data_IF_434738145485
#
_entry.id   IF_434738145485
#
_cell.length_a   1.000
_cell.length_b   1.000
_cell.length_c   1.000
_cell.angle_alpha   90.00
_cell.angle_beta   90.00
_cell.angle_gamma   90.00
#
_symmetry.space_group_name_H-M   'P 1'
#
loop_
_entity.id
_entity.type
_entity.pdbx_description
1 polymer ?
#
# COMPACT_ATOMS: atom_id res chain seq x y z
N UNK A 1 11.87 -1.91 -11.94
CA UNK A 1 12.08 -1.63 -10.63
C UNK A 1 10.43 -0.68 -10.75
N UNK A 2 9.82 -1.24 -9.07
CA UNK A 2 8.80 -0.49 -9.01
C UNK A 2 8.76 0.96 -8.62
N UNK A 3 8.17 1.95 -8.95
CA UNK A 3 7.91 2.98 -8.61
C UNK A 3 6.51 3.41 -7.92
N UNK A 4 6.39 3.67 -6.31
CA UNK A 4 5.53 3.96 -5.85
C UNK A 4 4.84 5.49 -5.21
N UNK A 5 4.36 5.92 -5.75
CA UNK A 5 3.42 7.35 -5.45
C UNK A 5 2.63 7.32 -4.67
N UNK A 6 2.74 8.01 -3.32
CA UNK A 6 1.82 8.17 -2.52
C UNK A 6 1.01 9.58 -3.05
N UNK A 7 -0.01 9.15 -3.75
CA UNK A 7 -0.62 10.56 -4.10
C UNK A 7 -1.46 11.46 -3.00
N UNK A 8 -1.88 10.74 -2.10
CA UNK A 8 -3.15 11.26 -1.01
C UNK A 8 -2.69 10.58 0.25
N UNK A 9 -2.83 11.05 1.27
CA UNK A 9 -2.68 10.52 2.91
C UNK A 9 -4.58 10.51 3.06
N UNK A 10 -5.43 11.19 2.45
CA UNK A 10 -6.90 11.09 2.47
C UNK A 10 -7.83 9.59 2.33
N UNK A 11 -8.39 9.74 3.42
CA UNK A 11 -9.20 8.36 3.08
C UNK A 11 -10.48 8.48 3.87
N UNK A 12 -11.25 7.28 3.40
CA UNK A 12 -12.82 7.77 4.03
C UNK A 12 -12.67 6.40 4.67
N UNK A 13 -11.60 5.87 5.13
CA UNK A 13 -11.88 4.58 6.30
C UNK A 13 -10.84 5.23 7.56
N UNK A 14 -10.88 4.49 8.54
CA UNK A 14 -9.88 4.70 9.76
C UNK A 14 -9.82 3.72 10.50
N UNK A 15 -9.09 2.91 9.60
CA UNK A 15 -8.56 1.01 9.47
C UNK A 15 -7.16 1.65 10.80
N UNK A 16 -7.96 0.65 11.96
CA UNK A 16 -6.89 1.04 13.10
C UNK A 16 -5.58 0.46 13.32
N UNK A 17 -5.21 -0.01 12.06
CA UNK A 17 -3.72 -0.51 11.93
C UNK A 17 -3.21 0.55 10.43
N UNK A 18 -3.70 1.59 9.96
CA UNK A 18 -3.00 2.08 8.70
C UNK A 18 -2.69 3.70 9.57
N UNK A 19 -1.41 3.82 9.48
CA UNK A 19 -1.00 4.97 9.69
C UNK A 19 -1.53 5.96 8.94
N UNK A 20 -1.97 6.07 8.02
CA UNK A 20 -2.66 7.03 7.24
C UNK A 20 -3.88 8.12 8.36
N UNK A 21 -4.63 7.32 9.32
CA UNK A 21 -5.59 7.90 9.88
C UNK A 21 -5.14 8.98 10.96
N UNK A 22 -3.96 8.61 11.34
CA UNK A 22 -3.38 9.93 12.17
C UNK A 22 -2.37 11.07 11.53
N UNK A 23 -2.55 10.61 10.34
CA UNK A 23 -1.14 11.96 9.52
C UNK A 23 -2.37 12.61 8.91
N UNK A 24 -1.67 13.95 9.17
CA UNK A 24 -2.20 14.98 7.96
C UNK A 24 -2.89 14.51 6.70
N UNK A 25 -4.34 15.17 6.65
CA UNK A 25 -4.75 14.74 5.50
C UNK A 25 -4.65 15.60 4.38
N UNK A 26 -3.75 14.96 3.28
CA UNK A 26 -3.39 16.23 2.16
C UNK A 26 -3.26 15.38 0.79
N UNK A 27 -3.28 15.81 -0.43
CA UNK A 27 -2.92 15.23 -1.39
C UNK A 27 -1.66 16.11 -2.47
N UNK A 28 -1.22 15.45 -3.00
CA UNK A 28 0.12 15.52 -3.80
C UNK A 28 0.01 16.91 -4.57
N UNK A 29 0.36 17.75 -4.99
CA UNK A 29 0.32 18.62 -5.78
C UNK A 29 0.64 17.96 -7.41
N UNK A 30 -0.24 18.34 -8.50
CA UNK A 30 -0.23 17.85 -9.69
C UNK A 30 1.25 18.29 -10.27
N UNK A 31 1.58 19.33 -10.01
CA UNK A 31 3.17 19.76 -10.49
C UNK A 31 4.15 19.01 -10.22
N UNK A 32 3.93 18.93 -8.14
CA UNK A 32 4.96 18.08 -8.14
C UNK A 32 5.08 16.40 -8.55
N UNK A 33 3.86 15.49 -9.03
CA UNK A 33 3.67 14.35 -9.47
C UNK A 33 4.31 14.59 -10.99
N UNK A 34 4.16 15.35 -11.79
CA UNK A 34 4.52 15.39 -12.63
C UNK A 34 6.17 15.88 -12.92
N UNK A 35 6.97 16.63 -11.78
CA UNK A 35 8.03 16.56 -11.57
C UNK A 35 8.90 14.93 -11.15
N UNK A 36 7.74 14.24 -10.46
CA UNK A 36 8.55 12.88 -10.47
C UNK A 36 8.33 11.79 -11.74
N UNK A 37 7.20 12.13 -12.15
CA UNK A 37 6.92 11.77 -13.40
C UNK A 37 7.84 11.47 -14.30
N UNK A 38 8.38 12.59 -14.60
CA UNK A 38 9.42 13.13 -15.80
C UNK A 38 10.63 11.93 -15.35
N UNK A 39 10.93 11.39 -14.15
CA UNK A 39 12.32 11.00 -13.73
C UNK A 39 12.14 9.25 -13.81
N UNK A 40 10.84 8.80 -14.63
CA UNK A 40 10.74 7.31 -14.29
C UNK A 40 10.45 7.25 -15.77
N UNK A 41 11.75 5.77 -16.18
CA UNK A 41 11.49 5.49 -17.52
C UNK A 41 10.10 4.74 -18.35
N UNK A 42 9.95 5.20 -19.86
CA UNK A 42 9.01 4.39 -20.34
C UNK A 42 8.53 3.43 -19.61
N UNK A 43 7.77 2.67 -19.15
CA UNK A 43 7.82 0.40 -19.57
C UNK A 43 7.90 0.53 -18.04
N UNK A 44 7.86 1.63 -17.33
CA UNK A 44 8.19 1.26 -15.95
C UNK A 44 6.71 1.16 -15.68
N UNK A 45 6.28 0.05 -14.44
CA UNK A 45 5.46 0.11 -13.14
C UNK A 45 5.24 0.90 -12.30
N UNK A 46 4.50 1.79 -12.08
CA UNK A 46 4.22 2.77 -11.43
C UNK A 46 2.36 2.22 -10.65
N UNK A 47 2.93 2.88 -9.23
CA UNK A 47 1.94 2.24 -8.62
C UNK A 47 1.69 3.37 -7.52
N UNK A 48 -0.02 4.14 -7.70
CA UNK A 48 -0.48 5.39 -7.28
C UNK A 48 -1.14 4.50 -5.57
N UNK A 49 -0.35 4.76 -4.73
CA UNK A 49 -1.02 4.33 -3.62
C UNK A 49 0.12 4.59 -2.36
N UNK A 50 -0.84 4.74 -1.50
CA UNK A 50 0.24 5.11 0.13
C UNK A 50 -0.86 5.00 1.22
N UNK A 51 -0.88 5.56 2.19
CA UNK A 51 -1.93 5.95 3.30
C UNK A 51 -3.08 5.81 3.20
N UNK A 52 -3.75 7.13 2.16
CA UNK A 52 -4.93 7.19 1.39
C UNK A 52 -5.72 6.10 0.86
N UNK A 53 -7.00 6.82 0.13
CA UNK A 53 -7.36 6.28 -1.20
C UNK A 53 -7.03 6.43 -2.01
N UNK A 54 -6.59 6.28 -2.78
CA UNK A 54 -6.25 7.09 -4.27
C UNK A 54 -7.46 7.62 -4.89
N UNK A 55 -8.29 6.89 -5.15
CA UNK A 55 -9.64 7.40 -5.50
C UNK A 55 -10.56 8.81 -4.99
N UNK A 56 -10.10 9.10 -3.86
CA UNK A 56 -9.73 10.56 -3.30
C UNK A 56 -9.44 11.89 -3.99
N UNK A 57 -8.24 11.29 -4.54
CA UNK A 57 -7.75 12.72 -5.29
C UNK A 57 -8.20 12.82 -6.37
N UNK A 58 -8.39 14.60 -6.30
CA UNK A 58 -9.23 15.32 -7.04
C UNK A 58 -8.71 14.93 -8.63
N UNK A 59 -7.40 14.83 -8.50
CA UNK A 59 -6.65 14.70 -10.28
C UNK A 59 -6.49 12.80 -10.11
N UNK A 60 -6.31 12.17 -9.44
CA UNK A 60 -6.18 11.01 -10.19
C UNK A 60 -6.78 10.54 -10.76
N UNK A 61 -7.36 10.76 -12.27
CA UNK A 61 -7.49 10.40 -13.51
C UNK A 61 -6.78 11.11 -14.69
N UNK A 62 -6.13 12.47 -14.31
CA UNK A 62 -5.12 13.08 -14.89
C UNK A 62 -3.73 12.36 -14.20
N UNK A 63 -3.78 12.05 -13.43
CA UNK A 63 -2.22 11.24 -13.01
C UNK A 63 -2.18 10.04 -14.07
N UNK A 64 -3.44 8.90 -13.39
CA UNK A 64 -3.64 7.59 -14.42
C UNK A 64 -3.40 8.23 -16.27
N UNK A 65 -3.86 9.10 -16.76
CA UNK A 65 -3.77 9.31 -17.98
C UNK A 65 -2.79 9.80 -18.32
N UNK A 66 -1.81 10.43 -17.33
CA UNK A 66 -0.50 10.74 -17.62
C UNK A 66 0.43 9.50 -17.99
N UNK A 67 0.13 8.39 -16.82
CA UNK A 67 0.97 7.36 -16.76
C UNK A 67 0.73 6.80 -18.24
N UNK A 68 -0.40 6.43 -18.51
CA UNK A 68 -0.82 5.75 -19.84
C UNK A 68 -0.19 6.06 -20.80
N UNK A 69 0.00 7.29 -20.90
CA UNK A 69 0.43 8.19 -22.38
C UNK A 69 1.61 8.26 -22.21
N UNK A 70 2.90 8.26 -20.82
CA UNK A 70 3.90 7.84 -21.41
C UNK A 70 3.96 6.86 -21.27
N UNK A 71 3.32 5.39 -21.29
CA UNK A 71 3.76 4.33 -21.56
C UNK A 71 4.05 3.91 -20.45
N UNK A 72 4.00 4.21 -19.28
CA UNK A 72 3.95 3.38 -17.74
C UNK A 72 2.71 2.51 -17.39
N UNK A 73 3.18 1.30 -17.10
CA UNK A 73 2.41 0.60 -16.19
C UNK A 73 1.59 0.76 -15.28
N UNK A 74 0.34 1.24 -14.82
CA UNK A 74 -0.16 2.05 -13.83
C UNK A 74 -1.04 0.77 -13.01
N UNK A 75 -0.76 0.89 -11.77
CA UNK A 75 -1.41 -0.10 -10.41
C UNK A 75 -1.45 0.74 -9.54
N UNK A 76 -2.82 0.27 -8.64
CA UNK A 76 -2.96 0.94 -7.37
C UNK A 76 -3.78 -0.41 -6.31
N UNK A 77 -3.77 0.16 -5.61
CA UNK A 77 -4.70 -0.34 -4.22
C UNK A 77 -5.54 0.52 -3.77
N UNK A 78 -6.80 -0.10 -3.75
CA UNK A 78 -7.91 0.72 -3.09
C UNK A 78 -9.34 0.35 -2.51
N UNK A 79 -9.89 0.69 -1.48
CA UNK A 79 -10.85 0.17 -0.67
C UNK A 79 -11.87 -0.35 -1.26
N UNK A 80 -12.06 -0.02 -2.33
CA UNK A 80 -13.38 0.12 -3.80
C UNK A 80 -14.96 0.78 -3.67
N UNK A 81 -14.63 1.48 -2.71
CA UNK A 81 -16.25 2.35 -1.97
C UNK A 81 -15.82 3.45 -3.35
N UNK A 82 -15.44 3.72 -4.15
CA UNK A 82 -15.64 4.74 -4.96
C UNK A 82 -15.41 4.80 -6.44
N UNK A 83 -15.28 3.07 -6.75
CA UNK A 83 -14.93 2.86 -8.35
C UNK A 83 -16.58 3.16 -8.86
N UNK A 84 -16.79 4.59 -9.97
CA UNK A 84 -17.68 5.17 -10.57
C UNK A 84 -17.80 4.43 -11.70
N UNK A 85 -16.20 4.52 -12.34
CA UNK A 85 -16.00 3.77 -13.58
C UNK A 85 -15.61 2.50 -13.73
N UNK A 86 -15.81 1.32 -13.40
CA UNK A 86 -15.33 0.32 -13.48
C UNK A 86 -14.60 -0.18 -14.73
N UNK A 87 -14.97 0.51 -15.98
CA UNK A 87 -14.71 0.52 -17.47
C UNK A 87 -13.65 1.13 -17.68
N UNK A 88 -13.91 2.50 -17.34
CA UNK A 88 -11.92 3.15 -17.46
C UNK A 88 -10.91 2.37 -16.44
N UNK A 89 -11.35 1.70 -15.41
CA UNK A 89 -10.14 0.92 -14.73
C UNK A 89 -9.80 -0.04 -15.43
N UNK A 90 -10.68 -1.03 -16.03
CA UNK A 90 -10.42 -1.81 -16.59
C UNK A 90 -9.64 -1.62 -17.84
N UNK A 91 -9.83 -0.22 -18.86
CA UNK A 91 -8.89 0.15 -19.58
C UNK A 91 -7.44 0.39 -19.68
N UNK A 92 -7.63 1.07 -17.62
CA UNK A 92 -6.19 2.16 -17.57
C UNK A 92 -5.38 1.09 -16.99
N UNK A 93 -5.85 0.05 -15.85
CA UNK A 93 -5.62 -0.89 -15.33
C UNK A 93 -4.95 -2.05 -15.85
N UNK A 94 -3.78 -2.96 -15.91
CA UNK A 94 -3.90 -4.04 -16.36
C UNK A 94 -4.10 -5.12 -15.33
N UNK A 95 -4.28 -4.53 -13.76
CA UNK A 95 -4.06 -5.09 -12.58
C UNK A 95 -4.69 -4.37 -11.81
N UNK A 96 -5.64 -4.34 -10.86
CA UNK A 96 -5.75 -3.62 -9.59
C UNK A 96 -5.91 -4.11 -8.42
N UNK A 97 -5.51 -3.91 -7.08
CA UNK A 97 -5.48 -3.88 -5.91
C UNK A 97 -7.03 -3.71 -5.05
N UNK A 98 -7.10 -4.72 -4.44
CA UNK A 98 -8.75 -4.39 -3.51
C UNK A 98 -8.33 -4.85 -1.96
N UNK A 99 -8.05 -3.74 -1.57
CA UNK A 99 -8.17 -3.99 -0.26
C UNK A 99 -9.53 -4.79 0.51
N UNK A 100 -9.32 -5.81 1.29
CA UNK A 100 -10.50 -6.47 1.61
C UNK A 100 -9.88 -7.46 3.01
N UNK A 101 -9.96 -7.28 4.49
CA UNK A 101 -9.96 -8.12 5.65
C UNK A 101 -10.67 -9.35 5.85
N UNK A 102 -11.39 -8.60 5.50
CA UNK A 102 -13.02 -9.39 6.27
C UNK A 102 -14.11 -9.82 5.31
N UNK A 103 -14.83 -10.92 5.33
CA UNK A 103 -16.38 -10.27 4.92
C UNK A 103 -17.63 -10.28 5.92
N UNK A 104 -17.27 -10.50 6.82
CA UNK A 104 -18.45 -9.74 8.33
C UNK A 104 -18.12 -8.42 8.43
N UNK A 105 -19.20 -8.08 8.12
CA UNK A 105 -19.63 -6.43 7.96
C UNK A 105 -19.92 -5.93 9.36
N UNK A 106 -19.41 -6.30 10.64
CA UNK A 106 -19.57 -6.06 12.09
C UNK A 106 -18.21 -5.95 12.05
N UNK A 107 -17.36 -6.88 12.07
CA UNK A 107 -15.76 -6.72 12.16
C UNK A 107 -15.33 -5.42 10.89
N UNK A 108 -15.70 -5.72 10.11
CA UNK A 108 -15.24 -4.69 9.46
C UNK A 108 -15.07 -3.17 9.97
N UNK A 109 -17.33 -3.22 9.91
CA UNK A 109 -16.66 -1.66 10.92
C UNK A 109 -16.06 -1.48 12.10
N UNK A 110 -16.07 -2.78 13.06
CA UNK A 110 -15.14 -2.46 14.00
C UNK A 110 -13.59 -2.24 13.80
N UNK A 111 -12.81 -2.63 12.88
CA UNK A 111 -11.73 -2.27 12.46
C UNK A 111 -11.45 -1.11 11.84
N UNK A 112 -12.03 -0.05 11.57
CA UNK A 112 -12.40 0.75 10.96
C UNK A 112 -12.78 1.08 9.50
N UNK A 113 -12.84 -0.28 9.03
CA UNK A 113 -13.51 -0.19 7.27
C UNK A 113 -14.89 -0.01 7.20
N UNK A 114 -15.08 1.40 6.97
CA UNK A 114 -16.71 1.56 6.43
C UNK A 114 -17.38 0.54 5.36
N UNK A 115 -18.54 1.11 5.77
CA UNK A 115 -18.79 0.61 4.05
C UNK A 115 -18.66 -0.67 3.75
N UNK A 116 -18.34 -1.61 4.04
CA UNK A 116 -18.35 -2.96 3.93
C UNK A 116 -19.05 -3.19 2.31
N UNK A 117 -20.63 -2.87 2.22
CA UNK A 117 -21.11 -3.19 1.04
C UNK A 117 -21.17 -2.46 0.28
N UNK A 118 -20.04 -1.60 0.33
CA UNK A 118 -19.76 -0.63 -0.80
C UNK A 118 -18.55 -0.69 -1.24
N UNK A 119 -17.61 -1.90 -0.19
CA UNK A 119 -16.41 -2.46 -1.10
C UNK A 119 -16.76 -3.88 -1.51
N UNK A 120 -17.41 -4.38 -1.18
CA UNK A 120 -17.83 -5.37 -1.79
C UNK A 120 -19.05 -5.09 -3.60
N UNK A 121 -20.02 -4.01 -3.15
CA UNK A 121 -20.31 -3.96 -4.99
C UNK A 121 -19.33 -3.34 -5.43
N UNK A 122 -18.15 -2.55 -5.37
CA UNK A 122 -17.34 -2.25 -5.97
C UNK A 122 -16.52 -3.01 -6.59
N UNK A 123 -15.81 -4.24 -5.79
CA UNK A 123 -15.30 -5.29 -5.77
C UNK A 123 -16.25 -6.36 -7.07
N UNK A 124 -17.56 -6.44 -6.88
CA UNK A 124 -18.11 -6.87 -8.21
C UNK A 124 -18.17 -6.28 -9.24
N UNK A 125 -18.67 -4.84 -9.32
CA UNK A 125 -18.42 -3.91 -10.46
C UNK A 125 -17.06 -4.13 -11.66
N UNK A 126 -16.16 -4.26 -11.09
CA UNK A 126 -14.77 -4.63 -11.37
C UNK A 126 -14.52 -5.85 -12.20
N UNK A 127 -15.46 -7.28 -11.02
CA UNK A 127 -15.16 -8.20 -11.61
C UNK A 127 -15.80 -8.55 -12.96
N UNK A 128 -17.11 -7.94 -13.27
CA UNK A 128 -17.92 -8.04 -14.35
C UNK A 128 -17.02 -7.40 -15.60
N UNK A 129 -15.94 -6.30 -15.65
CA UNK A 129 -15.07 -5.55 -16.65
C UNK A 129 -13.88 -6.18 -16.96
N UNK A 130 -12.71 -6.20 -15.48
CA UNK A 130 -11.55 -6.81 -15.53
C UNK A 130 -11.76 -8.51 -16.12
N UNK A 131 -11.85 -9.24 -17.18
CA UNK A 131 -11.14 -10.59 -16.91
C UNK A 131 -10.21 -10.81 -17.84
N UNK A 132 -9.25 -12.11 -17.41
CA UNK A 132 -9.47 -12.57 -16.73
C UNK A 132 -9.66 -11.90 -14.99
N UNK A 133 -10.08 -12.80 -13.85
CA UNK A 133 -10.94 -12.06 -12.95
C UNK A 133 -9.35 -12.15 -11.61
N UNK A 134 -8.20 -12.74 -12.34
CA UNK A 134 -7.20 -12.64 -11.64
C UNK A 134 -6.45 -11.19 -12.26
N UNK A 135 -6.82 -10.32 -12.69
CA UNK A 135 -6.71 -9.28 -12.98
C UNK A 135 -6.87 -7.91 -11.57
N UNK A 136 -7.39 -8.70 -10.58
CA UNK A 136 -8.16 -8.17 -9.23
C UNK A 136 -7.35 -8.73 -8.16
N UNK A 137 -6.54 -8.48 -7.51
CA UNK A 137 -5.73 -8.64 -6.24
C UNK A 137 -6.49 -8.38 -4.80
N UNK A 138 -6.67 -9.05 -4.27
CA UNK A 138 -7.59 -8.77 -2.63
C UNK A 138 -6.11 -8.37 -1.93
N UNK A 139 -6.04 -7.71 -1.39
CA UNK A 139 -4.87 -7.43 -0.72
C UNK A 139 -5.54 -7.49 0.87
N UNK A 140 -5.05 -7.85 1.64
CA UNK A 140 -5.90 -8.29 3.16
C UNK A 140 -4.45 -8.40 4.33
N UNK A 141 -4.99 -7.52 5.45
CA UNK A 141 -3.96 -7.22 6.62
C UNK A 141 -4.37 -8.52 7.72
N UNK A 142 -3.22 -9.52 8.10
CA UNK A 142 -3.82 -10.33 8.81
C UNK A 142 -3.40 -10.06 10.04
N UNK A 143 -4.61 -9.34 10.78
CA UNK A 143 -3.83 -9.07 12.66
C UNK A 143 -5.05 -10.19 13.26
N UNK A 144 -5.31 -11.20 12.86
CA UNK A 144 -5.69 -12.25 14.27
C UNK A 144 -7.32 -12.53 13.72
N UNK A 145 -7.84 -12.41 12.52
CA UNK A 145 -9.11 -12.71 12.17
C UNK A 145 -8.96 -13.75 11.26
N UNK A 146 -10.36 -14.74 11.73
CA UNK A 146 -10.55 -15.80 10.17
C UNK A 146 -10.47 -15.51 8.94
N UNK A 147 -9.96 -16.15 8.22
CA UNK A 147 -9.18 -15.74 7.03
C UNK A 147 -9.82 -17.03 5.87
N UNK A 148 -10.39 -17.54 6.21
CA UNK A 148 -11.11 -19.15 5.81
C UNK A 148 -11.84 -18.62 4.46
N UNK A 149 -12.76 -17.96 5.13
CA UNK A 149 -13.98 -17.10 4.22
C UNK A 149 -13.47 -16.65 3.39
N UNK A 150 -12.63 -15.26 3.29
CA UNK A 150 -12.25 -14.66 2.91
C UNK A 150 -11.09 -15.27 1.64
N UNK A 151 -10.66 -16.25 1.97
CA UNK A 151 -9.75 -17.30 1.31
C UNK A 151 -10.67 -18.38 0.07
N UNK A 152 -11.26 -19.14 0.92
CA UNK A 152 -13.13 -19.28 -0.10
C UNK A 152 -13.29 -18.34 -1.46
N UNK A 153 -13.69 -17.22 -0.76
CA UNK A 153 -14.41 -15.93 -1.68
C UNK A 153 -13.63 -15.43 -2.66
N UNK A 154 -11.85 -15.95 -2.35
CA UNK A 154 -11.30 -15.46 -3.40
C UNK A 154 -10.91 -16.30 -4.89
N UNK A 155 -11.03 -17.66 -4.19
CA UNK A 155 -10.78 -19.04 -4.63
C UNK A 155 -12.14 -18.96 -5.64
N UNK A 156 -12.99 -18.96 -5.03
CA UNK A 156 -14.50 -18.58 -5.66
C UNK A 156 -14.59 -17.66 -6.95
N UNK A 157 -14.42 -16.59 -6.84
CA UNK A 157 -14.48 -15.58 -7.98
C UNK A 157 -13.04 -15.11 -8.34
N UNK A 158 -12.17 -16.12 -8.13
CA UNK A 158 -10.99 -16.52 -9.77
C UNK A 158 -9.99 -15.53 -9.13
N UNK A 159 -9.87 -14.58 -7.95
CA UNK A 159 -9.23 -13.56 -7.78
C UNK A 159 -8.08 -14.39 -7.19
N UNK A 160 -6.82 -13.00 -7.68
CA UNK A 160 -5.54 -13.59 -6.77
C UNK A 160 -5.75 -12.76 -5.27
N UNK A 161 -5.14 -13.69 -4.11
CA UNK A 161 -5.15 -13.17 -2.83
C UNK A 161 -3.63 -12.98 -1.84
N UNK A 162 -3.59 -12.21 -1.87
CA UNK A 162 -2.38 -11.83 -0.95
C UNK A 162 -2.92 -11.49 0.48
N UNK A 163 -2.12 -11.87 1.71
CA UNK A 163 -1.90 -12.00 2.88
C UNK A 163 -0.85 -11.14 3.51
N UNK A 164 -0.63 -9.76 4.32
CA UNK A 164 0.07 -9.65 4.93
C UNK A 164 -0.21 -8.98 6.09
N UNK A 165 0.80 -9.82 6.97
CA UNK A 165 0.37 -9.98 8.26
C UNK A 165 0.96 -7.80 8.81
N UNK A 166 0.06 -8.01 10.26
CA UNK A 166 0.40 -6.53 10.88
C UNK A 166 2.15 -6.15 10.79
N UNK A 167 2.27 -4.78 10.51
CA UNK A 167 3.64 -3.91 10.88
C UNK A 167 3.84 -3.87 12.21
N UNK A 168 4.72 -4.52 12.85
CA UNK A 168 4.87 -4.20 14.42
C UNK A 168 5.99 -2.75 14.69
N UNK A 169 6.16 -2.14 13.56
CA UNK A 169 7.47 -1.08 13.76
C UNK A 169 6.93 -0.21 14.90
N UNK A 170 7.77 0.54 15.57
CA UNK A 170 7.70 0.79 16.92
C UNK A 170 6.97 2.39 17.01
N UNK A 171 7.73 2.96 15.44
CA UNK A 171 6.98 4.25 15.02
C UNK A 171 5.40 4.13 14.94
N UNK A 172 4.92 3.22 14.62
CA UNK A 172 3.28 2.54 14.24
C UNK A 172 2.82 2.47 15.48
N UNK A 173 3.15 2.26 16.77
CA UNK A 173 2.13 2.20 17.96
C UNK A 173 1.52 3.50 18.11
N UNK A 174 2.25 4.99 17.75
CA UNK A 174 1.57 5.93 17.40
C UNK A 174 0.57 6.21 16.80
N UNK A 175 0.41 5.21 15.95
CA UNK A 175 -1.01 5.28 14.94
C UNK A 175 -2.05 3.97 15.04
N UNK A 176 -1.35 2.35 16.07
CA UNK A 176 -2.02 1.84 16.35
C UNK A 176 -1.26 1.04 17.81
N UNK A 177 -2.18 0.26 18.25
CA UNK A 177 -1.60 -0.66 19.40
C UNK A 177 -0.81 -1.63 18.72
N UNK A 178 0.41 -1.76 18.09
CA UNK A 178 1.12 -2.67 17.97
C UNK A 178 2.10 -3.14 19.26
N UNK A 179 2.39 -4.50 19.66
CA UNK A 179 2.93 -4.94 20.34
C UNK A 179 4.44 -5.07 19.54
N UNK A 180 5.53 -4.57 19.48
CA UNK A 180 6.96 -4.30 18.99
C UNK A 180 7.32 -5.41 20.14
N UNK A 181 7.76 -6.65 19.43
CA UNK A 181 8.29 -7.99 19.83
C UNK A 181 9.76 -7.72 19.41
N UNK A 182 10.55 -7.57 20.18
CA UNK A 182 11.60 -7.51 20.02
C UNK A 182 12.70 -8.82 20.03
N UNK A 183 12.38 -9.27 19.04
CA UNK A 183 12.99 -10.57 18.16
C UNK A 183 14.53 -10.21 18.30
N UNK A 184 15.47 -11.37 17.67
CA UNK A 184 17.08 -11.30 16.83
C UNK A 184 16.45 -10.47 16.20
N UNK A 185 17.53 -9.51 15.93
CA UNK A 185 17.61 -8.24 14.50
C UNK A 185 18.65 -9.17 13.71
N UNK A 186 18.14 -9.15 12.53
CA UNK A 186 19.32 -9.60 11.13
C UNK A 186 20.33 -8.72 10.98
N UNK A 187 19.73 -7.79 11.18
CA UNK A 187 21.02 -5.83 10.39
C UNK A 187 20.25 -5.75 9.21
N UNK A 188 19.74 -6.69 8.22
CA UNK A 188 19.59 -6.18 6.94
C UNK A 188 18.23 -5.90 6.44
N UNK A 189 18.14 -5.12 5.20
CA UNK A 189 17.12 -4.87 5.10
C UNK A 189 16.79 -4.84 2.91
N UNK A 190 15.61 -5.84 2.78
CA UNK A 190 15.72 -6.10 1.35
C UNK A 190 15.51 -4.41 0.31
N UNK A 191 14.85 -3.36 1.08
CA UNK A 191 14.50 -2.42 0.66
C UNK A 191 15.90 -1.83 0.45
N UNK A 192 16.68 -1.51 1.05
CA UNK A 192 18.04 -0.83 1.17
C UNK A 192 19.39 -2.18 0.20
N UNK A 193 19.23 -3.17 0.33
CA UNK A 193 20.43 -3.49 0.08
C UNK A 193 19.64 -3.94 -1.58
N UNK A 194 19.02 -4.18 -1.86
CA UNK A 194 18.60 -4.57 -3.05
C UNK A 194 17.01 -3.79 -3.74
N UNK A 195 17.20 -2.25 -4.12
CA UNK A 195 16.20 -1.74 -4.57
C UNK A 195 15.38 -1.98 -5.25
N UNK A 196 14.04 -2.51 -4.80
CA UNK A 196 13.70 -3.17 -6.25
C UNK A 196 11.93 -2.39 -5.93
N UNK A 197 12.28 -1.16 -5.36
CA UNK A 197 10.73 -0.29 -5.49
C UNK A 197 11.50 1.29 -5.23
N UNK A 198 10.87 1.89 -5.85
CA UNK A 198 11.71 3.74 -4.97
C UNK A 198 9.84 4.20 -5.20
N UNK A 199 9.98 4.62 -3.11
CA UNK A 199 8.60 5.47 -2.93
C UNK A 199 8.75 6.51 -3.04
N UNK A 200 7.65 7.29 -3.46
CA UNK A 200 8.09 9.20 -3.32
C UNK A 200 6.51 9.17 -2.03
N UNK A 201 6.48 9.91 -0.99
CA UNK A 201 5.60 9.81 -0.28
C UNK A 201 4.90 11.29 -0.96
N UNK A 202 4.08 11.85 0.19
CA UNK A 202 2.81 12.88 -0.67
C UNK A 202 3.50 14.21 -0.53
N UNK A 203 4.82 13.89 0.03
CA UNK A 203 5.58 15.34 -0.09
C UNK A 203 6.72 15.40 -1.31
N UNK A 204 6.71 14.17 -2.40
CA UNK A 204 7.76 13.94 -3.44
C UNK A 204 9.05 13.31 -2.79
N UNK A 205 9.50 13.23 -0.96
CA UNK A 205 10.71 13.06 -0.80
C UNK A 205 10.76 11.05 -1.38
N UNK A 206 11.59 10.57 -1.77
CA UNK A 206 11.80 9.96 -2.09
C UNK A 206 12.61 8.91 -0.87
N UNK A 207 12.00 8.02 -0.37
CA UNK A 207 12.44 6.82 0.22
C UNK A 207 12.62 5.53 -0.22
N UNK A 208 13.14 4.79 0.59
CA UNK A 208 14.09 3.21 0.56
C UNK A 208 12.91 2.27 0.42
N UNK A 209 12.03 3.07 1.80
CA UNK A 209 11.06 1.84 1.48
C UNK A 209 9.45 2.79 2.28
N UNK A 210 8.23 2.36 2.04
CA UNK A 210 6.56 2.80 2.00
C UNK A 210 6.78 2.47 3.80
N UNK A 211 7.30 2.11 4.55
CA UNK A 211 7.59 1.66 5.79
C UNK A 211 7.65 3.11 6.98
N UNK A 212 8.40 3.94 6.32
CA UNK A 212 9.24 5.38 6.85
C UNK A 212 7.91 6.19 6.46
N UNK A 213 7.27 6.56 7.10
CA UNK A 213 6.24 7.46 7.82
C UNK A 213 6.33 9.14 7.85
N UNK A 214 7.34 9.12 8.74
CA UNK A 214 7.89 10.60 9.06
C UNK A 214 9.06 11.00 8.11
N UNK A 215 9.33 11.59 6.96
CA UNK A 215 10.05 12.05 6.26
C UNK A 215 11.29 13.06 6.91
N UNK A 216 10.82 13.57 7.79
CA UNK A 216 11.24 14.64 8.77
C UNK A 216 12.67 14.41 9.58
N UNK A 217 12.52 12.57 10.09
CA UNK A 217 12.45 11.91 10.26
C UNK A 217 13.52 10.78 10.01
N UNK A 218 13.54 10.95 8.56
CA UNK A 218 14.17 9.66 7.57
C UNK A 218 15.95 10.87 7.45
N UNK A 219 16.93 9.93 7.46
CA UNK A 219 18.54 10.15 7.81
C UNK A 219 18.90 10.05 6.25
N UNK A 220 18.25 9.30 5.52
CA UNK A 220 18.90 9.30 4.39
C UNK A 220 19.04 7.79 4.22
N UNK A 221 19.02 6.67 3.13
CA UNK A 221 18.93 5.37 2.81
C UNK A 221 20.48 5.26 2.92
N UNK A 222 21.82 5.79 2.35
CA UNK A 222 22.90 5.41 2.75
C UNK A 222 23.54 5.67 4.51
N UNK A 223 22.56 6.82 5.61
CA UNK A 223 22.90 6.27 6.89
C UNK A 223 22.05 5.44 7.25
N UNK A 224 20.63 4.69 7.09
CA UNK A 224 20.57 3.69 7.42
C UNK A 224 21.42 2.33 7.48
N UNK A 225 22.16 2.55 6.05
CA UNK A 225 22.95 1.13 5.24
C UNK A 225 24.02 1.08 6.02
N UNK A 226 24.51 2.50 6.83
CA UNK A 226 25.44 2.35 7.69
C UNK A 226 25.22 1.72 9.15
N UNK A 227 24.61 2.14 9.30
CA UNK A 227 23.64 1.68 10.94
C UNK A 227 23.27 0.28 10.74
N UNK A 228 22.86 -0.47 9.71
CA UNK A 228 22.78 -1.50 9.82
C UNK A 228 24.18 -2.60 9.57
N UNK A 229 25.16 -1.74 9.00
CA UNK A 229 26.28 -2.67 8.35
C UNK A 229 26.91 -2.40 9.71
N UNK A 230 27.33 -1.48 10.81
CA UNK A 230 27.48 -1.23 12.23
C UNK A 230 27.08 -2.17 12.75
N UNK A 231 25.81 -3.27 12.36
CA UNK A 231 25.16 -3.84 13.88
C UNK A 231 24.13 -2.78 14.39
N UNK A 232 23.59 -2.06 14.27
CA UNK A 232 22.34 -1.02 14.72
C UNK A 232 21.42 -1.02 14.03
N UNK A 233 20.19 -0.56 14.48
CA UNK A 233 19.23 -0.67 14.37
C UNK A 233 18.67 0.78 14.16
N UNK A 234 18.24 1.48 12.81
CA UNK A 234 18.36 2.56 13.00
C UNK A 234 16.59 3.32 14.02
N UNK A 235 16.69 4.43 14.40
CA UNK A 235 15.51 4.83 14.96
C UNK A 235 14.23 4.92 13.76
N UNK A 236 14.33 5.20 12.96
CA UNK A 236 12.94 5.32 11.67
C UNK A 236 13.10 3.46 11.41
N UNK A 237 13.62 2.30 11.85
CA UNK A 237 13.13 1.13 11.43
C UNK A 237 12.90 0.19 12.74
N UNK A 238 12.96 0.82 14.20
CA UNK A 238 12.51 0.41 15.03
C UNK A 238 11.40 -0.51 15.05
N UNK A 239 11.59 -1.94 15.52
CA UNK A 239 10.45 -2.93 14.96
C UNK A 239 9.84 -3.41 13.90
N UNK A 240 10.71 -2.72 13.23
CA UNK A 240 9.85 -3.18 11.52
C UNK A 240 10.68 -4.63 11.11
N UNK A 241 9.27 -5.20 10.51
CA UNK A 241 9.20 -7.02 10.41
C UNK A 241 10.20 -7.26 9.67
N UNK A 242 10.79 -6.03 8.47
CA UNK A 242 11.73 -6.06 7.32
C UNK A 242 13.29 -6.89 7.74
N UNK A 243 13.77 -6.00 9.36
CA UNK A 243 14.88 -6.10 9.62
C UNK A 243 14.76 -7.44 10.78
N UNK A 244 13.44 -7.68 11.38
CA UNK A 244 13.47 -8.48 12.46
C UNK A 244 13.50 -10.06 11.18
N UNK A 245 13.72 -10.84 11.91
CA UNK A 245 13.17 -12.27 11.53
C UNK A 245 12.09 -13.39 11.78
N UNK A 246 11.13 -12.62 11.61
CA UNK A 246 9.76 -13.72 11.93
C UNK A 246 10.43 -14.50 10.74
N UNK A 247 10.38 -15.78 11.26
CA UNK A 247 10.14 -17.05 9.73
C UNK A 247 9.30 -16.79 8.73
N UNK A 248 10.13 -16.63 7.64
CA UNK A 248 9.72 -16.05 6.36
C UNK A 248 8.60 -17.08 6.33
N UNK A 249 7.08 -17.14 5.93
CA UNK A 249 6.44 -17.84 5.82
C UNK A 249 6.86 -18.13 4.06
N UNK A 250 7.41 -19.07 4.02
CA UNK A 250 8.04 -19.54 2.56
C UNK A 250 6.43 -19.42 1.42
N UNK A 251 6.83 -18.62 0.63
CA UNK A 251 5.46 -18.81 -0.19
C UNK A 251 5.64 -19.47 -1.37
#
# INVERSE_FOLDING_TARGET
MLHQIEITTRCNFECFYCAGRNMAQRNMALALFDSIFARIPPGSPVSLQGEGEPFLHPHFWDMVDRLCRGGMVPYTITNATLIDSPQRVAECFPRIGVSLDTLDADLSRQTGRLFPERVLAGLARLREVMQPAQRIVLHTVDFGQPLQALRDYAAANGFRHIVQPLQPKDDYARYYAAESNWGPCNFRCGFVERPLLRYFNVDGVEMPCFYIKDAHLFPGTEAIAAELAARRVPATCRGCREIFPEARVSW
#
